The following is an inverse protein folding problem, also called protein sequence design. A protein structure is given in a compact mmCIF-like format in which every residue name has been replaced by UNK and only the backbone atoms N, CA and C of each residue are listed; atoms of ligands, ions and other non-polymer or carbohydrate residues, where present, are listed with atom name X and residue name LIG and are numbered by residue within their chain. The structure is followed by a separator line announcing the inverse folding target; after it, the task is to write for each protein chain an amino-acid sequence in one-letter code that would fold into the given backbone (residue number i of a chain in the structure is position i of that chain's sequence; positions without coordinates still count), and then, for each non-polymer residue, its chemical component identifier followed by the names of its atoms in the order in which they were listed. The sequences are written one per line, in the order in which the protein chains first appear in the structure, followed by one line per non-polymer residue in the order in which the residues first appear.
data_IF_185020304708
#
_entry.id   IF_185020304708
#
_cell.length_a   1.000
_cell.length_b   1.000
_cell.length_c   1.000
_cell.angle_alpha   90.00
_cell.angle_beta   90.00
_cell.angle_gamma   90.00
#
_symmetry.space_group_name_H-M   'P 1'
#
loop_
_entity.id
_entity.type
_entity.pdbx_description
1 polymer ?
#
# COMPACT_ATOMS: atom_id res chain seq x y z
N UNK A 1 -53.97 -53.43 -13.64
CA UNK A 1 -53.61 -51.89 -14.66
C UNK A 1 -53.29 -50.95 -13.49
N UNK A 2 -52.62 -50.65 -13.33
CA UNK A 2 -51.54 -49.93 -12.31
C UNK A 2 -50.85 -48.80 -12.84
N UNK A 3 -50.98 -47.87 -13.34
CA UNK A 3 -50.36 -46.31 -13.87
C UNK A 3 -49.71 -45.92 -12.83
N UNK A 4 -48.25 -45.98 -13.39
CA UNK A 4 -46.79 -45.26 -13.18
C UNK A 4 -47.81 -43.45 -12.88
N UNK A 5 -47.21 -42.62 -12.16
CA UNK A 5 -46.97 -41.53 -12.32
C UNK A 5 -45.89 -40.76 -12.88
N UNK A 6 -45.92 -40.01 -14.03
CA UNK A 6 -44.86 -39.57 -14.69
C UNK A 6 -43.77 -38.47 -13.69
N UNK A 7 -42.86 -38.75 -13.85
CA UNK A 7 -41.68 -37.89 -14.19
C UNK A 7 -41.77 -35.96 -14.19
N UNK A 8 -42.05 -35.66 -13.27
CA UNK A 8 -42.95 -34.17 -13.08
C UNK A 8 -41.59 -33.44 -13.70
N UNK A 9 -41.58 -32.66 -15.09
CA UNK A 9 -41.29 -31.88 -15.86
C UNK A 9 -41.03 -30.33 -14.73
N UNK A 10 -40.40 -30.06 -14.21
CA UNK A 10 -40.25 -28.50 -13.60
C UNK A 10 -39.28 -28.06 -15.31
N UNK A 11 -40.39 -27.09 -15.23
CA UNK A 11 -39.95 -26.28 -16.02
C UNK A 11 -38.46 -25.50 -15.91
N UNK A 12 -38.13 -24.85 -16.79
CA UNK A 12 -37.23 -23.82 -16.86
C UNK A 12 -37.06 -23.01 -15.89
N UNK A 13 -35.73 -22.84 -14.83
CA UNK A 13 -35.67 -21.74 -13.57
C UNK A 13 -35.39 -20.70 -14.46
N UNK A 14 -35.70 -19.35 -13.96
CA UNK A 14 -35.66 -18.13 -14.76
C UNK A 14 -34.45 -17.70 -13.37
N UNK A 15 -33.41 -17.04 -13.60
CA UNK A 15 -32.44 -16.42 -13.02
C UNK A 15 -32.87 -15.07 -12.33
N UNK A 16 -33.54 -14.97 -11.12
CA UNK A 16 -34.22 -13.62 -10.22
C UNK A 16 -32.95 -12.26 -10.63
N UNK A 17 -31.68 -12.58 -10.66
CA UNK A 17 -30.85 -11.07 -10.93
C UNK A 17 -30.52 -10.85 -12.01
N UNK A 18 -31.17 -11.64 -13.62
CA UNK A 18 -30.38 -11.28 -14.51
C UNK A 18 -31.55 -11.89 -15.76
N UNK A 19 -32.44 -12.74 -14.98
CA UNK A 19 -33.61 -12.84 -16.10
C UNK A 19 -33.57 -14.33 -17.17
N UNK A 20 -32.37 -14.66 -16.93
CA UNK A 20 -31.63 -15.74 -18.32
C UNK A 20 -32.32 -17.29 -17.62
N UNK A 21 -32.81 -17.90 -18.27
CA UNK A 21 -33.41 -19.07 -18.16
C UNK A 21 -32.62 -20.66 -18.15
N UNK A 22 -32.45 -21.24 -16.98
CA UNK A 22 -31.51 -22.22 -16.45
C UNK A 22 -31.96 -23.23 -16.93
N UNK A 23 -31.42 -24.19 -17.52
CA UNK A 23 -31.34 -25.75 -17.83
C UNK A 23 -30.93 -26.17 -16.44
N UNK A 24 -31.52 -27.12 -15.91
CA UNK A 24 -31.51 -28.13 -14.75
C UNK A 24 -30.98 -27.30 -13.16
N UNK A 25 -30.83 -28.16 -12.19
CA UNK A 25 -30.16 -28.05 -11.09
C UNK A 25 -28.95 -27.04 -10.87
N UNK A 26 -28.11 -25.81 -11.57
CA UNK A 26 -27.56 -25.57 -10.85
C UNK A 26 -27.17 -24.48 -10.04
N UNK A 27 -26.02 -24.43 -9.16
CA UNK A 27 -25.57 -23.17 -8.12
C UNK A 27 -25.59 -21.80 -7.79
N UNK A 28 -25.17 -21.51 -9.29
CA UNK A 28 -24.87 -20.22 -9.95
C UNK A 28 -25.37 -19.95 -11.42
N UNK A 29 -25.84 -18.94 -11.64
CA UNK A 29 -26.24 -18.61 -13.15
C UNK A 29 -24.90 -18.43 -13.81
N UNK A 30 -24.56 -19.21 -14.89
CA UNK A 30 -23.90 -19.00 -15.80
C UNK A 30 -23.71 -17.61 -16.51
N UNK A 31 -24.94 -17.28 -16.49
CA UNK A 31 -24.64 -15.73 -17.23
C UNK A 31 -24.44 -14.39 -16.46
N UNK A 32 -24.79 -14.78 -15.11
CA UNK A 32 -23.86 -13.33 -14.77
C UNK A 32 -23.60 -14.08 -12.77
N UNK A 33 -23.29 -15.26 -12.68
CA UNK A 33 -22.41 -15.52 -11.36
C UNK A 33 -23.18 -15.14 -10.05
N UNK A 34 -24.82 -14.97 -10.27
CA UNK A 34 -25.55 -15.34 -9.54
C UNK A 34 -25.87 -16.46 -8.42
N UNK A 35 -25.59 -16.62 -7.21
CA UNK A 35 -26.18 -17.77 -6.80
C UNK A 35 -27.40 -18.05 -6.08
N UNK A 36 -27.84 -18.88 -6.74
CA UNK A 36 -29.11 -19.35 -7.03
C UNK A 36 -29.82 -20.34 -5.41
N UNK A 37 -28.95 -20.61 -4.67
CA UNK A 37 -29.53 -20.89 -3.23
C UNK A 37 -30.54 -20.28 -2.64
N UNK A 38 -31.74 -20.39 -3.00
CA UNK A 38 -32.72 -20.07 -1.80
C UNK A 38 -32.23 -20.15 -0.13
N UNK A 39 -32.84 -19.41 0.36
CA UNK A 39 -32.41 -19.31 1.89
C UNK A 39 -33.25 -20.67 2.60
N UNK A 40 -32.64 -21.39 3.35
CA UNK A 40 -33.34 -22.79 4.26
C UNK A 40 -34.38 -22.12 4.71
N UNK A 41 -35.49 -22.58 4.83
CA UNK A 41 -37.13 -22.36 5.65
C UNK A 41 -36.43 -21.74 7.41
N UNK A 42 -36.81 -20.64 7.14
CA UNK A 42 -36.99 -19.95 8.33
C UNK A 42 -37.49 -20.85 9.20
N UNK A 43 -36.32 -21.48 10.21
CA UNK A 43 -37.47 -22.09 11.40
C UNK A 43 -37.73 -21.28 12.63
N UNK A 44 -38.85 -21.42 12.86
CA UNK A 44 -39.08 -20.49 14.17
C UNK A 44 -38.24 -20.21 15.26
N UNK A 45 -37.78 -19.16 15.44
CA UNK A 45 -37.02 -18.78 16.93
C UNK A 45 -37.55 -19.27 17.89
N UNK A 46 -36.16 -19.96 18.60
CA UNK A 46 -35.84 -20.84 20.19
C UNK A 46 -35.43 -19.29 20.46
N UNK A 47 -36.26 -19.27 21.57
CA UNK A 47 -35.67 -18.00 22.95
C UNK A 47 -34.45 -17.95 22.70
N UNK A 48 -34.86 -16.30 22.67
CA UNK A 48 -33.17 -15.78 23.20
C UNK A 48 -32.18 -15.92 24.37
N UNK A 49 -31.03 -15.82 23.72
CA UNK A 49 -29.71 -16.11 25.24
C UNK A 49 -30.09 -14.36 25.38
N UNK A 50 -29.36 -13.75 26.51
CA UNK A 50 -29.80 -12.62 26.72
C UNK A 50 -28.60 -11.81 26.31
N UNK A 51 -28.82 -10.71 25.77
CA UNK A 51 -27.98 -9.51 25.14
C UNK A 51 -26.80 -9.65 26.20
N UNK A 52 -25.58 -9.24 26.68
CA UNK A 52 -25.06 -8.74 27.75
C UNK A 52 -23.62 -9.84 27.77
N UNK A 53 -22.42 -9.89 26.44
CA UNK A 53 -21.61 -10.20 27.08
C UNK A 53 -20.39 -9.73 25.88
N UNK A 54 -20.24 -8.61 25.15
CA UNK A 54 -19.63 -8.36 23.74
C UNK A 54 -18.57 -7.44 24.47
N UNK A 55 -18.63 -6.76 25.41
CA UNK A 55 -17.53 -5.72 26.17
C UNK A 55 -16.15 -7.09 26.56
N UNK A 56 -16.89 -8.55 27.10
CA UNK A 56 -16.34 -8.86 27.85
C UNK A 56 -15.16 -9.52 27.10
N UNK A 57 -15.65 -10.26 26.16
CA UNK A 57 -14.92 -11.45 25.05
C UNK A 57 -13.90 -10.34 24.13
N UNK A 58 -14.07 -8.98 24.28
CA UNK A 58 -13.51 -8.53 23.15
C UNK A 58 -12.31 -7.43 24.13
N UNK A 59 -12.19 -7.83 25.17
CA UNK A 59 -11.11 -7.21 25.99
C UNK A 59 -10.22 -8.61 26.50
N UNK A 60 -10.68 -9.58 26.26
CA UNK A 60 -10.16 -11.12 26.22
C UNK A 60 -8.98 -11.42 24.95
N UNK A 61 -10.19 -11.01 24.07
CA UNK A 61 -9.24 -11.26 22.75
C UNK A 61 -8.14 -10.53 22.67
N UNK A 62 -8.19 -9.13 23.31
CA UNK A 62 -6.91 -8.66 23.11
C UNK A 62 -5.69 -8.34 24.14
N UNK A 63 -6.37 -9.79 25.29
CA UNK A 63 -5.33 -9.82 26.41
C UNK A 63 -4.52 -10.88 25.63
N UNK A 64 -5.48 -11.58 25.03
CA UNK A 64 -4.72 -12.99 24.36
C UNK A 64 -3.96 -12.57 22.95
N UNK A 65 -4.17 -11.59 22.54
CA UNK A 65 -3.17 -11.19 21.09
C UNK A 65 -2.08 -10.41 21.99
N UNK A 66 -2.46 -9.53 22.46
CA UNK A 66 -0.52 -8.99 23.42
C UNK A 66 -0.18 -10.68 24.04
N UNK A 67 -1.04 -11.07 25.00
CA UNK A 67 0.19 -12.38 25.06
C UNK A 67 1.00 -13.05 24.13
N UNK A 68 0.07 -13.35 23.12
CA UNK A 68 0.48 -14.06 22.12
C UNK A 68 1.98 -13.23 21.19
N UNK A 69 1.83 -12.37 21.03
CA UNK A 69 2.83 -10.91 20.47
C UNK A 69 4.29 -11.26 21.94
N UNK A 70 3.53 -10.70 23.22
CA UNK A 70 4.92 -10.86 24.20
C UNK A 70 5.56 -12.32 24.03
N UNK A 71 4.80 -13.09 24.36
CA UNK A 71 5.75 -14.73 23.69
C UNK A 71 6.53 -15.00 22.36
N UNK A 72 6.08 -14.46 21.12
CA UNK A 72 6.86 -14.40 19.89
C UNK A 72 7.76 -13.48 20.40
N UNK A 73 7.85 -12.26 21.18
CA UNK A 73 9.30 -11.20 21.21
C UNK A 73 10.35 -11.88 22.27
N UNK A 74 9.71 -12.91 23.06
CA UNK A 74 10.63 -13.46 24.24
C UNK A 74 11.25 -14.55 23.70
N UNK A 75 10.61 -15.02 22.69
CA UNK A 75 11.07 -16.63 21.94
C UNK A 75 12.02 -15.56 21.03
N UNK A 76 11.55 -14.80 20.32
CA UNK A 76 12.56 -14.21 19.03
C UNK A 76 13.72 -13.53 20.07
N UNK A 77 13.63 -13.26 21.04
CA UNK A 77 15.05 -12.44 21.29
C UNK A 77 15.96 -13.35 22.42
N UNK A 78 14.71 -14.61 22.75
CA UNK A 78 15.58 -15.66 23.49
C UNK A 78 16.60 -16.35 22.37
N UNK A 79 15.81 -16.67 21.04
CA UNK A 79 16.50 -17.29 19.69
C UNK A 79 18.32 -16.46 19.14
N UNK A 80 17.30 -14.90 19.52
CA UNK A 80 18.55 -13.42 19.15
C UNK A 80 19.86 -13.27 19.89
N UNK A 81 19.49 -14.24 21.59
CA UNK A 81 20.68 -14.18 22.41
C UNK A 81 21.36 -15.47 22.52
N UNK A 82 20.41 -16.30 22.11
CA UNK A 82 21.36 -17.88 22.06
C UNK A 82 22.16 -17.60 20.95
N UNK A 83 21.53 -17.16 19.78
CA UNK A 83 22.37 -17.21 18.11
C UNK A 83 24.03 -15.75 18.45
N UNK A 84 23.50 -15.22 19.64
CA UNK A 84 24.89 -14.01 19.96
C UNK A 84 25.88 -14.80 20.99
N UNK A 85 25.29 -15.65 21.62
CA UNK A 85 26.48 -16.26 22.08
C UNK A 85 27.25 -17.51 21.91
N UNK A 86 26.55 -18.19 20.43
CA UNK A 86 27.13 -19.17 19.38
C UNK A 86 27.64 -18.35 18.65
N UNK A 87 27.83 -17.05 18.82
CA UNK A 87 29.28 -16.42 17.80
C UNK A 87 30.03 -15.95 18.75
N UNK A 88 30.39 -15.75 20.07
CA UNK A 88 31.28 -15.73 20.92
C UNK A 88 32.28 -16.53 21.85
N UNK A 89 32.58 -17.67 21.09
CA UNK A 89 33.69 -18.52 21.11
C UNK A 89 34.71 -18.29 20.36
N UNK A 90 34.96 -17.24 19.64
CA UNK A 90 35.48 -16.67 18.89
C UNK A 90 36.24 -15.19 18.71
N UNK A 91 36.28 -14.32 20.04
CA UNK A 91 37.61 -13.27 19.93
C UNK A 91 37.83 -12.88 21.43
N UNK A 92 38.75 -13.54 21.62
CA UNK A 92 39.53 -13.05 22.74
C UNK A 92 40.56 -12.42 22.28
N UNK A 93 40.29 -10.70 22.21
CA UNK A 93 41.54 -10.19 22.46
C UNK A 93 40.81 -8.49 22.47
N UNK A 94 41.39 -8.48 23.86
CA UNK A 94 42.06 -7.18 24.65
C UNK A 94 41.43 -5.29 23.85
N UNK A 95 40.43 -4.68 24.32
CA UNK A 95 41.80 -2.87 24.03
C UNK A 95 40.43 -2.05 25.33
N UNK A 96 41.50 -1.60 26.33
CA UNK A 96 41.58 -0.30 27.04
C UNK A 96 40.05 0.13 27.84
N UNK A 97 40.50 0.16 28.85
CA UNK A 97 39.83 0.60 30.32
C UNK A 97 39.90 2.77 29.34
N UNK A 98 38.60 3.05 29.70
CA UNK A 98 38.99 5.02 29.70
C UNK A 98 37.69 4.88 30.30
N UNK A 99 37.64 6.01 31.52
CA UNK A 99 36.36 6.39 32.32
C UNK A 99 36.48 7.49 31.74
N UNK A 100 34.80 8.22 31.39
CA UNK A 100 34.85 9.67 32.07
C UNK A 100 33.29 10.18 32.33
N UNK A 101 33.24 10.72 33.57
CA UNK A 101 32.27 11.37 34.22
C UNK A 101 31.40 11.90 33.25
N UNK A 102 29.83 11.44 34.35
CA UNK A 102 28.78 12.16 33.14
C UNK A 102 28.29 13.55 33.83
N UNK A 103 27.34 14.12 32.94
CA UNK A 103 26.38 15.02 33.31
C UNK A 103 24.99 14.99 32.70
N UNK A 104 23.99 15.61 33.42
CA UNK A 104 22.57 15.25 33.47
C UNK A 104 21.52 15.84 31.75
N UNK A 105 20.53 15.66 31.82
CA UNK A 105 20.01 15.99 30.25
C UNK A 105 19.26 17.47 30.72
N UNK A 106 19.35 18.78 29.33
CA UNK A 106 18.47 19.38 29.47
C UNK A 106 17.70 19.27 27.96
N UNK A 107 16.62 20.02 28.09
CA UNK A 107 14.83 19.85 27.62
C UNK A 107 14.67 20.73 26.26
N UNK A 108 13.70 20.16 25.78
CA UNK A 108 12.98 19.86 24.19
C UNK A 108 13.19 21.48 23.91
N UNK A 109 13.58 21.46 22.18
CA UNK A 109 12.90 22.87 21.48
C UNK A 109 11.73 22.76 21.23
N UNK A 110 10.90 23.90 20.94
CA UNK A 110 10.06 24.46 20.37
C UNK A 110 10.14 24.63 19.04
N UNK A 111 9.04 24.55 18.24
CA UNK A 111 9.09 24.89 17.01
C UNK A 111 9.56 26.11 16.11
N UNK A 112 10.17 25.97 15.29
CA UNK A 112 10.95 27.34 14.16
C UNK A 112 10.14 27.53 13.49
N UNK A 113 9.35 28.38 13.03
CA UNK A 113 8.03 29.05 11.92
C UNK A 113 8.98 29.42 10.34
N UNK A 114 8.10 28.88 9.42
CA UNK A 114 8.81 28.96 7.78
C UNK A 114 8.32 30.38 7.57
N UNK A 115 9.58 30.75 6.89
CA UNK A 115 9.49 32.16 5.74
C UNK A 115 9.65 31.77 4.64
N UNK A 116 8.25 32.26 4.05
CA UNK A 116 7.81 32.10 2.81
C UNK A 116 8.84 32.61 1.32
N UNK A 117 8.98 32.39 0.35
CA UNK A 117 9.81 32.94 -0.22
C UNK A 117 9.02 34.14 -1.65
N UNK A 118 9.73 35.40 -1.90
CA UNK A 118 9.26 36.38 -2.77
C UNK A 118 9.32 36.23 -4.17
N UNK A 119 8.34 36.65 -4.67
CA UNK A 119 8.36 36.67 -6.00
C UNK A 119 9.75 37.51 -6.87
N UNK A 120 9.87 36.87 -8.04
CA UNK A 120 11.31 37.47 -8.75
C UNK A 120 10.88 38.13 -9.88
N UNK A 121 11.12 39.44 -9.86
CA UNK A 121 10.89 40.55 -10.82
C UNK A 121 11.69 40.15 -11.90
N UNK A 122 11.77 40.66 -13.28
CA UNK A 122 13.21 40.84 -14.52
C UNK A 122 13.87 42.01 -14.17
N UNK A 123 15.15 41.92 -14.53
CA UNK A 123 15.87 43.33 -14.80
C UNK A 123 17.20 42.58 -15.59
N UNK A 124 17.24 43.49 -17.18
CA UNK A 124 18.30 43.19 -18.05
C UNK A 124 19.41 43.98 -17.49
N UNK A 125 20.48 43.29 -17.31
CA UNK A 125 22.03 44.48 -17.54
C UNK A 125 23.00 43.61 -18.12
N UNK A 126 23.63 43.74 -19.85
CA UNK A 126 24.51 44.84 -20.02
C UNK A 126 25.99 44.60 -19.36
N UNK A 127 26.45 43.89 -20.33
CA UNK A 127 28.00 43.44 -20.10
C UNK A 127 29.21 44.92 -20.15
N UNK A 128 30.24 44.56 -19.77
CA UNK A 128 31.42 45.30 -19.87
C UNK A 128 32.50 44.35 -19.89
N UNK A 129 33.03 44.73 -21.49
CA UNK A 129 34.68 44.43 -21.84
C UNK A 129 35.45 45.00 -21.08
N UNK A 130 36.25 44.29 -20.48
CA UNK A 130 37.95 44.56 -20.21
C UNK A 130 39.40 44.79 -21.91
N UNK A 131 40.09 45.34 -21.79
CA UNK A 131 41.28 44.92 -22.38
C UNK A 131 42.22 44.66 -21.78
N UNK A 132 43.09 44.40 -22.89
CA UNK A 132 44.51 43.34 -22.20
C UNK A 132 45.77 44.16 -21.73
N UNK A 133 46.45 43.68 -21.32
CA UNK A 133 47.97 43.70 -20.83
C UNK A 133 48.83 42.45 -20.26
N UNK A 134 49.55 42.17 -20.96
CA UNK A 134 51.23 41.89 -20.40
C UNK A 134 51.15 41.13 -19.54
N UNK A 135 51.74 39.76 -20.11
CA UNK A 135 53.10 39.00 -19.53
C UNK A 135 53.76 38.92 -18.81
N UNK A 136 53.77 38.04 -17.42
CA UNK A 136 54.79 37.62 -16.61
C UNK A 136 55.55 36.19 -16.55
N UNK A 137 56.42 35.97 -17.27
CA UNK A 137 56.66 34.00 -16.80
C UNK A 137 57.07 34.02 -15.89
N UNK A 138 56.84 32.95 -15.22
CA UNK A 138 57.10 32.18 -14.12
C UNK A 138 58.07 30.79 -14.04
N UNK A 139 58.85 30.38 -14.58
CA UNK A 139 59.19 29.05 -14.84
C UNK A 139 59.41 28.54 -13.51
N UNK A 140 58.97 27.17 -13.47
CA UNK A 140 59.27 26.15 -11.95
C UNK A 140 59.06 25.18 -12.79
N UNK A 141 60.13 24.31 -12.54
CA UNK A 141 60.73 22.60 -12.90
C UNK A 141 59.44 22.15 -13.38
N UNK A 142 59.80 21.27 -14.70
CA UNK A 142 59.17 20.38 -15.05
C UNK A 142 59.45 18.79 -14.72
N UNK A 143 58.47 18.58 -13.56
CA UNK A 143 58.96 17.19 -13.12
C UNK A 143 57.47 16.57 -13.66
N UNK A 144 57.46 15.42 -14.82
CA UNK A 144 56.82 14.75 -16.03
C UNK A 144 55.31 14.50 -15.76
N UNK A 145 54.98 15.71 -15.84
CA UNK A 145 53.04 15.86 -16.32
C UNK A 145 52.13 14.84 -16.17
N UNK A 146 52.91 13.56 -16.43
CA UNK A 146 52.07 12.47 -17.01
C UNK A 146 51.20 11.80 -16.38
N UNK A 147 51.83 11.28 -15.26
CA UNK A 147 51.57 10.13 -14.40
C UNK A 147 50.90 10.39 -13.26
N UNK A 148 50.87 11.72 -13.06
CA UNK A 148 50.10 11.94 -12.07
C UNK A 148 48.34 12.37 -12.33
N UNK A 149 48.62 13.39 -13.70
CA UNK A 149 47.17 13.10 -14.02
C UNK A 149 46.30 12.18 -14.73
N UNK A 150 47.18 10.84 -14.97
CA UNK A 150 46.82 9.85 -16.02
C UNK A 150 46.00 8.96 -14.62
N UNK A 151 46.53 9.23 -13.28
CA UNK A 151 45.97 8.60 -12.17
C UNK A 151 44.97 8.99 -11.69
N UNK A 152 44.95 10.52 -11.28
CA UNK A 152 43.53 11.44 -11.20
C UNK A 152 42.57 10.65 -11.87
N UNK A 153 42.77 11.10 -13.24
CA UNK A 153 41.75 10.12 -14.60
C UNK A 153 40.94 9.39 -14.76
N UNK A 154 42.02 8.17 -14.02
CA UNK A 154 41.38 6.67 -13.65
C UNK A 154 41.02 6.80 -12.80
N UNK A 155 41.22 7.41 -11.19
CA UNK A 155 40.46 7.68 -10.34
C UNK A 155 38.88 8.25 -10.70
N UNK A 156 38.73 9.32 -11.34
CA UNK A 156 37.76 9.85 -11.21
C UNK A 156 36.74 9.02 -12.50
N UNK A 157 37.13 8.10 -13.33
CA UNK A 157 36.64 7.24 -14.26
C UNK A 157 36.26 6.25 -13.14
N UNK A 158 37.20 5.60 -12.21
CA UNK A 158 36.64 4.67 -11.79
C UNK A 158 35.32 5.00 -10.72
N UNK A 159 35.35 6.18 -10.37
CA UNK A 159 34.02 6.95 -9.33
C UNK A 159 32.86 7.09 -10.39
N UNK A 160 33.18 7.54 -11.43
CA UNK A 160 32.20 7.24 -12.20
C UNK A 160 31.33 6.36 -12.42
N UNK A 161 31.97 5.09 -12.68
CA UNK A 161 31.24 3.81 -13.13
C UNK A 161 31.12 3.43 -12.13
N UNK A 162 31.31 3.39 -10.73
CA UNK A 162 30.84 2.93 -9.54
C UNK A 162 29.13 3.81 -9.67
N UNK A 163 29.41 4.92 -9.62
CA UNK A 163 28.23 6.08 -9.51
C UNK A 163 27.38 4.98 -10.25
N UNK A 164 27.20 5.10 -11.87
CA UNK A 164 26.53 4.76 -13.17
C UNK A 164 25.98 2.76 -12.83
N UNK A 165 26.53 2.56 -12.35
CA UNK A 165 26.52 1.00 -11.46
C UNK A 165 25.46 0.89 -10.42
N UNK A 166 25.82 1.94 -9.40
CA UNK A 166 24.98 2.36 -8.13
C UNK A 166 23.45 2.55 -8.30
N UNK A 167 23.69 3.55 -9.84
CA UNK A 167 22.21 4.11 -9.95
C UNK A 167 21.29 3.30 -11.21
N UNK A 168 21.95 2.05 -11.89
CA UNK A 168 21.22 0.89 -12.39
C UNK A 168 20.90 -0.12 -11.37
N UNK A 169 21.58 -0.35 -10.10
CA UNK A 169 21.03 -0.93 -9.27
C UNK A 169 19.84 -0.63 -8.35
N UNK A 170 19.74 0.92 -8.49
CA UNK A 170 18.68 1.44 -7.55
C UNK A 170 17.58 1.74 -8.59
N UNK A 171 17.92 1.80 -10.70
CA UNK A 171 16.63 1.45 -10.87
C UNK A 171 16.09 0.32 -10.72
N UNK A 172 16.99 -0.82 -10.94
CA UNK A 172 16.61 -1.91 -11.42
C UNK A 172 15.82 -2.72 -9.62
N UNK A 173 16.25 -2.15 -8.24
CA UNK A 173 15.35 -2.16 -6.92
C UNK A 173 13.91 -1.51 -7.14
N UNK A 174 13.58 -0.67 -7.82
CA UNK A 174 12.59 0.30 -8.03
C UNK A 174 11.59 -0.71 -9.16
N UNK A 175 12.29 -0.74 -10.07
CA UNK A 175 11.08 -1.90 -10.81
C UNK A 175 10.82 -3.10 -10.57
N UNK A 176 12.03 -3.65 -9.88
CA UNK A 176 11.52 -4.66 -8.90
C UNK A 176 9.96 -4.78 -7.85
N UNK A 177 9.98 -3.37 -7.13
CA UNK A 177 9.34 -3.22 -5.74
C UNK A 177 7.85 -2.44 -6.67
N UNK A 178 8.28 -2.21 -7.84
CA UNK A 178 6.91 -2.05 -8.76
C UNK A 178 6.10 -3.20 -9.53
N UNK A 179 6.48 -3.89 -10.16
CA UNK A 179 6.04 -5.47 -10.57
C UNK A 179 5.41 -5.63 -8.71
N UNK A 180 6.16 -6.39 -7.78
CA UNK A 180 5.71 -7.18 -7.04
C UNK A 180 4.60 -6.14 -6.36
N UNK A 181 4.43 -4.90 -6.32
CA UNK A 181 3.56 -4.18 -5.92
C UNK A 181 2.43 -4.03 -6.55
N UNK A 182 2.73 -3.99 -8.01
CA UNK A 182 1.33 -4.22 -8.97
C UNK A 182 1.05 -5.74 -9.04
N UNK A 183 1.70 -6.81 -8.80
CA UNK A 183 1.04 -8.35 -8.58
C UNK A 183 0.36 -8.10 -6.78
N UNK A 184 0.54 -7.48 -6.03
CA UNK A 184 -0.83 -7.11 -4.85
C UNK A 184 -1.73 -6.19 -5.33
N UNK A 185 -1.59 -5.71 -6.50
CA UNK A 185 -2.97 -4.89 -6.45
C UNK A 185 -2.30 -3.40 -5.61
N UNK A 186 -1.67 -3.03 -5.24
CA UNK A 186 -1.28 -2.24 -4.75
C UNK A 186 -0.80 -0.86 -5.57
N UNK A 187 -1.54 0.08 -5.79
CA UNK A 187 -1.44 1.25 -7.00
C UNK A 187 -0.05 2.17 -6.26
N UNK A 188 -0.95 2.71 -5.24
CA UNK A 188 0.30 3.88 -4.57
C UNK A 188 2.15 3.54 -3.97
N UNK A 189 2.15 2.26 -4.05
CA UNK A 189 3.50 1.58 -3.93
C UNK A 189 4.28 1.82 -5.11
N UNK A 190 3.43 1.21 -6.15
CA UNK A 190 4.10 0.76 -7.02
C UNK A 190 3.92 2.39 -8.28
N UNK A 191 3.33 3.14 -8.13
CA UNK A 191 3.25 4.49 -8.65
C UNK A 191 4.62 5.40 -8.25
N UNK A 192 5.06 5.48 -6.97
CA UNK A 192 6.10 5.78 -6.26
C UNK A 192 7.65 5.05 -6.78
N UNK A 193 7.58 3.87 -6.95
CA UNK A 193 8.83 2.72 -7.02
C UNK A 193 8.85 3.17 -8.89
N UNK A 194 7.77 3.50 -9.53
CA UNK A 194 8.13 3.61 -10.61
C UNK A 194 8.64 5.05 -11.18
N UNK A 195 7.56 5.87 -10.69
CA UNK A 195 8.27 7.81 -10.58
C UNK A 195 9.91 7.34 -10.18
N UNK A 196 10.62 6.90 -9.17
CA UNK A 196 11.44 7.06 -9.08
C UNK A 196 12.38 6.13 -9.81
N UNK A 197 12.53 4.80 -10.62
CA UNK A 197 13.01 4.44 -11.86
C UNK A 197 13.23 5.96 -12.97
N UNK A 198 11.75 6.29 -13.29
CA UNK A 198 11.54 7.73 -14.01
C UNK A 198 12.74 8.28 -13.65
N UNK A 199 13.00 9.06 -12.70
CA UNK A 199 13.39 10.37 -12.13
C UNK A 199 15.16 9.62 -12.35
N UNK A 200 15.21 8.52 -12.03
CA UNK A 200 16.74 7.89 -12.88
C UNK A 200 16.84 7.98 -13.74
N UNK A 201 16.21 7.34 -14.90
CA UNK A 201 16.26 7.39 -16.02
C UNK A 201 14.85 7.34 -16.98
N UNK A 202 14.67 8.52 -17.52
CA UNK A 202 13.72 8.92 -18.12
C UNK A 202 13.17 8.25 -19.29
N UNK A 203 13.85 7.98 -19.89
CA UNK A 203 13.62 6.77 -21.13
C UNK A 203 13.54 5.11 -21.48
N UNK A 204 13.58 4.98 -19.73
CA UNK A 204 13.44 3.50 -19.29
C UNK A 204 11.86 2.72 -20.01
N UNK A 205 12.13 2.05 -21.04
CA UNK A 205 11.15 1.68 -21.43
C UNK A 205 10.46 1.02 -20.60
N UNK A 206 10.46 -0.16 -20.30
CA UNK A 206 9.87 -0.81 -19.16
C UNK A 206 9.23 -0.31 -17.79
N UNK A 207 9.68 1.08 -17.29
CA UNK A 207 9.09 1.93 -16.50
C UNK A 207 7.97 2.34 -16.90
N UNK A 208 7.88 3.03 -18.20
CA UNK A 208 7.16 3.48 -19.15
C UNK A 208 6.07 2.93 -19.05
N UNK A 209 6.17 1.27 -19.62
CA UNK A 209 4.99 -0.14 -19.82
C UNK A 209 4.54 0.14 -18.54
N UNK A 210 5.26 0.28 -17.54
CA UNK A 210 4.53 -0.47 -16.12
C UNK A 210 3.38 1.50 -15.70
N UNK A 211 3.99 2.17 -15.95
CA UNK A 211 3.19 3.60 -16.36
C UNK A 211 1.88 3.72 -16.95
N UNK A 212 1.57 3.09 -17.70
CA UNK A 212 0.54 2.95 -18.81
C UNK A 212 -0.10 2.28 -17.96
N UNK A 213 0.01 0.81 -17.63
CA UNK A 213 -0.71 -0.39 -16.93
C UNK A 213 -1.26 0.23 -15.68
N UNK A 214 -0.60 0.92 -15.16
CA UNK A 214 -0.56 1.62 -13.25
C UNK A 214 -2.28 2.57 -14.32
N UNK A 215 -1.77 3.81 -14.82
CA UNK A 215 -2.54 4.52 -15.26
C UNK A 215 -3.92 4.21 -15.60
N UNK A 216 -3.95 3.03 -16.24
CA UNK A 216 -5.30 2.58 -16.76
C UNK A 216 -5.95 1.70 -15.49
N UNK A 217 -4.95 1.11 -14.86
CA UNK A 217 -5.62 0.35 -12.97
C UNK A 217 -6.10 1.59 -12.34
N UNK A 218 -5.41 2.86 -12.23
CA UNK A 218 -5.68 4.03 -11.34
C UNK A 218 -7.11 4.26 -11.78
N UNK A 219 -7.34 4.75 -13.06
CA UNK A 219 -8.12 5.33 -14.15
C UNK A 219 -9.94 4.35 -13.32
N UNK A 220 -9.74 3.59 -13.74
CA UNK A 220 -11.14 2.36 -13.21
C UNK A 220 -11.02 2.15 -11.54
N UNK A 221 -9.66 2.19 -10.54
CA UNK A 221 -10.30 2.85 -9.61
C UNK A 221 -11.20 4.25 -9.41
N UNK A 222 -10.71 5.11 -9.78
CA UNK A 222 -11.35 6.35 -9.46
C UNK A 222 -12.95 6.52 -10.04
N UNK A 223 -12.94 5.53 -11.21
CA UNK A 223 -14.36 5.18 -11.95
C UNK A 223 -15.37 4.62 -10.90
N UNK A 224 -15.04 3.78 -10.02
CA UNK A 224 -14.94 3.10 -9.14
C UNK A 224 -15.59 3.43 -7.90
N UNK A 225 -14.83 4.29 -7.03
CA UNK A 225 -15.15 5.33 -6.45
C UNK A 225 -16.36 6.76 -6.38
N UNK A 226 -15.63 7.04 -7.67
CA UNK A 226 -16.87 8.02 -8.20
C UNK A 226 -17.79 7.94 -7.93
N UNK A 227 -18.67 6.07 -8.18
CA UNK A 227 -19.92 5.44 -8.28
C UNK A 227 -20.11 4.81 -6.82
N UNK A 228 -19.17 4.96 -5.94
CA UNK A 228 -19.34 4.53 -4.63
C UNK A 228 -19.78 5.66 -3.69
N UNK A 229 -19.01 7.11 -4.07
CA UNK A 229 -19.49 8.11 -2.95
C UNK A 229 -20.89 8.77 -3.89
N UNK A 230 -21.27 8.66 -5.43
CA UNK A 230 -22.27 9.28 -5.51
C UNK A 230 -23.94 8.16 -4.80
N UNK A 231 -23.50 6.56 -4.94
CA UNK A 231 -24.46 6.04 -4.07
C UNK A 231 -24.11 6.35 -2.41
N UNK A 232 -23.54 6.75 -1.85
CA UNK A 232 -23.64 6.73 -0.29
C UNK A 232 -24.09 8.43 -0.34
N UNK A 233 -23.94 9.29 -1.60
CA UNK A 233 -24.98 10.77 -1.25
C UNK A 233 -25.98 10.00 -1.34
N UNK A 234 -26.55 8.99 -2.66
CA UNK A 234 -27.84 8.81 -2.73
C UNK A 234 -28.54 7.63 -1.04
N UNK A 235 -27.79 7.52 -0.09
CA UNK A 235 -28.32 6.53 0.84
C UNK A 235 -28.69 5.19 0.35
N UNK A 236 -27.97 4.96 -0.94
CA UNK A 236 -27.91 3.68 -1.26
C UNK A 236 -26.80 2.87 -0.99
N UNK A 237 -26.45 2.56 0.09
CA UNK A 237 -25.09 1.85 1.26
C UNK A 237 -24.74 0.34 0.59
N UNK A 238 -25.91 -0.78 -0.26
CA UNK A 238 -25.31 -1.13 -1.04
C UNK A 238 -24.67 -1.94 -2.16
N UNK A 239 -24.96 -0.42 -3.17
CA UNK A 239 -24.00 -0.14 -4.02
C UNK A 239 -22.90 0.52 -3.58
N UNK A 240 -22.90 1.70 -2.80
CA UNK A 240 -21.83 2.08 -2.17
C UNK A 240 -20.79 0.57 -1.94
N UNK A 241 -21.07 -0.11 -0.93
CA UNK A 241 -20.45 -1.33 -0.78
C UNK A 241 -19.79 -2.09 -1.79
N UNK A 242 -20.72 -2.36 -2.94
CA UNK A 242 -19.97 -3.09 -3.84
C UNK A 242 -18.92 -2.77 -4.68
N UNK A 243 -19.08 -1.18 -4.98
CA UNK A 243 -18.51 -0.20 -5.90
C UNK A 243 -17.25 0.16 -4.80
N UNK A 244 -16.82 -0.26 -3.70
CA UNK A 244 -15.85 0.20 -2.83
C UNK A 244 -15.74 -1.00 -3.08
N UNK A 245 -16.07 -2.38 -2.67
CA UNK A 245 -15.26 -3.42 -3.20
C UNK A 245 -14.65 -3.82 -4.06
N UNK A 246 -15.48 -3.11 -5.42
CA UNK A 246 -14.69 -3.42 -6.42
C UNK A 246 -13.55 -2.45 -6.76
N UNK A 247 -13.50 -1.03 -6.00
CA UNK A 247 -12.16 -0.42 -5.82
C UNK A 247 -11.13 -1.10 -5.22
N UNK A 248 -10.92 -1.84 -4.20
CA UNK A 248 -10.19 -2.58 -3.59
C UNK A 248 -10.03 -3.92 -4.38
N UNK A 249 -10.28 -4.52 -5.30
CA UNK A 249 -10.01 -5.31 -5.72
C UNK A 249 -8.73 -4.74 -7.06
N UNK A 250 -9.64 -3.70 -7.67
CA UNK A 250 -8.22 -2.77 -7.87
C UNK A 250 -7.33 -2.08 -7.95
N UNK A 251 -7.27 -1.52 -6.34
CA UNK A 251 -6.22 -1.03 -5.63
C UNK A 251 -6.34 -1.36 -4.03
N UNK A 252 -5.89 -2.58 -3.57
CA UNK A 252 -5.55 -2.87 -2.27
C UNK A 252 -5.37 -2.03 -1.30
N UNK A 253 -4.45 -0.98 -1.85
CA UNK A 253 -3.45 0.44 -1.06
C UNK A 253 -4.65 1.51 -1.07
N UNK A 254 -5.81 1.50 -1.29
CA UNK A 254 -6.56 2.33 -1.55
C UNK A 254 -7.59 2.52 0.19
N UNK A 255 -7.15 3.36 0.50
CA UNK A 255 -7.92 4.05 2.30
C UNK A 255 -8.93 4.34 1.91
N UNK A 256 -9.51 5.39 1.12
CA UNK A 256 -10.52 6.26 0.53
C UNK A 256 -11.76 4.80 0.39
N UNK A 257 -11.14 3.73 -0.53
CA UNK A 257 -12.39 2.69 -0.69
C UNK A 257 -12.64 1.75 0.63
N UNK A 258 -11.53 1.61 1.25
CA UNK A 258 -11.50 1.39 2.98
C UNK A 258 -12.17 1.89 3.48
N UNK A 259 -12.42 3.03 3.56
CA UNK A 259 -13.55 4.29 4.38
C UNK A 259 -14.52 3.68 4.05
N UNK A 260 -15.06 3.98 2.35
CA UNK A 260 -16.19 3.41 1.94
C UNK A 260 -16.89 2.49 2.49
N UNK A 261 -16.25 1.52 2.34
CA UNK A 261 -16.60 0.23 2.48
C UNK A 261 -16.72 0.10 3.78
N UNK A 262 -16.22 0.67 5.11
CA UNK A 262 -16.62 0.36 6.08
C UNK A 262 -17.76 1.40 6.75
N UNK A 263 -17.90 2.50 6.30
CA UNK A 263 -18.89 3.22 6.35
C UNK A 263 -20.45 2.45 5.96
N UNK A 264 -20.61 2.29 4.55
CA UNK A 264 -21.54 0.88 3.84
C UNK A 264 -21.64 -0.08 4.64
N UNK A 265 -20.98 -0.66 5.32
CA UNK A 265 -21.22 -2.30 6.11
C UNK A 265 -22.10 -1.70 7.81
N UNK A 266 -21.49 -0.81 8.50
CA UNK A 266 -22.40 0.52 9.27
C UNK A 266 -23.58 0.79 8.73
N UNK A 267 -23.78 1.36 8.13
CA UNK A 267 -25.26 2.06 7.94
C UNK A 267 -26.12 0.84 7.45
N UNK A 268 -25.30 -0.08 6.54
CA UNK A 268 -26.35 -1.09 6.34
C UNK A 268 -27.10 -1.84 7.78
N UNK A 269 -25.80 -1.75 8.84
CA UNK A 269 -26.12 -2.74 9.94
C UNK A 269 -27.38 -1.83 10.76
N UNK A 270 -26.87 -0.40 10.83
CA UNK A 270 -27.99 0.51 11.66
C UNK A 270 -29.62 0.43 10.19
N UNK A 271 -29.31 0.53 9.18
CA UNK A 271 -30.63 0.16 8.72
C UNK A 271 -31.66 -0.94 9.33
N UNK A 272 -30.88 -2.15 9.50
CA UNK A 272 -31.52 -3.78 9.31
C UNK A 272 -31.83 -3.50 11.54
N UNK A 273 -31.25 -2.83 11.80
CA UNK A 273 -31.86 -2.78 13.71
C UNK A 273 -32.83 -1.49 13.53
N UNK A 274 -33.31 -0.88 12.74
CA UNK A 274 -34.27 0.25 12.89
C UNK A 274 -35.52 -0.59 12.29
N UNK A 275 -35.09 -1.56 11.00
CA UNK A 275 -36.37 -2.13 10.38
C UNK A 275 -36.88 -3.69 11.26
N UNK A 276 -35.79 -3.94 12.13
CA UNK A 276 -36.30 -4.94 13.33
C UNK A 276 -37.07 -4.26 15.02
N UNK A 277 -37.02 -3.02 14.83
CA UNK A 277 -37.55 -2.53 15.92
C UNK A 277 -39.18 -2.73 16.14
N UNK A 278 -39.61 -3.57 17.37
CA UNK A 278 -40.84 -4.62 17.78
C UNK A 278 -41.63 -3.12 17.98
N UNK A 279 -40.86 -2.09 18.63
CA UNK A 279 -41.19 -1.10 19.62
C UNK A 279 -42.24 -0.25 18.82
N UNK A 280 -42.54 -0.15 17.11
CA UNK A 280 -43.02 0.68 15.83
C UNK A 280 -44.51 -0.11 16.22
N UNK A 281 -44.76 -1.70 16.11
CA UNK A 281 -45.94 -2.40 15.47
C UNK A 281 -47.01 -2.11 16.90
N UNK A 282 -46.73 -1.34 18.22
CA UNK A 282 -48.36 -1.38 19.00
C UNK A 282 -48.70 0.12 18.67
N UNK A 283 -49.18 0.85 17.48
CA UNK A 283 -50.42 0.81 17.86
C UNK A 283 -52.40 0.72 16.88
#
# INVERSE_FOLDING_TARGET
MRKEPGLGDAGPRQCSSCGASLAGAVNFCPHCGASLQSAPPREPMRAERPYGDHEAHHRRSYLYAFATVAVFVSVFAGYVLSHRHAGETASETQVTQGAVAGTPPAPMPSPVAVPMPPAQTAQTAAAPVPPPRHAAASHTETAPPGAASLKSLRDERAVAMKRDASLRADVSRNLAGARASLDKNNLGPARRSIMSALAEQPGNGEALQMQSELLAREQDRDLLLGSARLCARQADWVCAWHNAGRALTVDASSSEARDLLSRAMAEQSAKGQREFDPSLDSQ
#
